data_IF_803388502562
#
_entry.id   IF_803388502562
#
_cell.length_a   1.000
_cell.length_b   1.000
_cell.length_c   1.000
_cell.angle_alpha   90.00
_cell.angle_beta   90.00
_cell.angle_gamma   90.00
#
_symmetry.space_group_name_H-M   'P 1'
#
loop_
_entity.id
_entity.type
_entity.pdbx_description
1 polymer ?
#
# COMPACT_ATOMS: atom_id res chain seq x y z
N UNK A 1 -5.07 21.69 13.12
CA UNK A 1 -5.05 22.39 12.07
C UNK A 1 -4.63 20.71 11.10
N UNK A 2 -5.36 21.01 9.87
CA UNK A 2 -5.57 19.77 8.55
C UNK A 2 -4.27 20.44 7.73
N UNK A 3 -3.02 20.14 6.78
CA UNK A 3 -3.04 20.52 5.70
C UNK A 3 -2.63 19.36 4.67
N UNK A 4 -3.10 19.74 3.27
CA UNK A 4 -3.27 18.86 2.11
C UNK A 4 -1.68 18.65 2.24
N UNK A 5 -1.37 17.06 2.13
CA UNK A 5 -0.44 16.36 1.34
C UNK A 5 -0.83 15.88 0.38
N UNK A 6 0.18 15.67 -0.68
CA UNK A 6 0.27 14.73 -2.12
C UNK A 6 0.81 13.97 -2.43
N UNK A 7 0.13 12.79 -2.04
CA UNK A 7 0.68 11.51 -2.68
C UNK A 7 0.14 10.86 -3.86
N UNK A 8 1.65 10.66 -4.23
CA UNK A 8 2.20 9.74 -5.90
C UNK A 8 2.30 7.96 -5.35
N UNK A 9 0.83 7.60 -6.24
CA UNK A 9 1.12 6.10 -6.13
C UNK A 9 1.16 5.74 -7.75
N UNK A 10 1.89 4.42 -7.44
CA UNK A 10 2.25 3.38 -8.36
C UNK A 10 2.37 2.16 -7.69
N UNK A 11 2.22 0.98 -8.86
CA UNK A 11 2.36 -0.35 -8.87
C UNK A 11 2.67 -1.15 -10.03
N UNK A 12 3.14 -2.14 -9.81
CA UNK A 12 3.13 -3.41 -10.68
C UNK A 12 3.79 -2.46 -12.10
N UNK A 13 5.24 -1.70 -11.67
CA UNK A 13 6.05 -1.49 -12.61
C UNK A 13 6.81 -2.76 -13.43
N UNK A 14 7.00 -3.74 -12.71
CA UNK A 14 7.30 -5.37 -13.16
C UNK A 14 8.74 -4.47 -14.18
N UNK A 15 9.92 -3.95 -12.74
CA UNK A 15 10.66 -3.43 -13.51
C UNK A 15 11.20 -2.56 -14.52
N UNK A 16 9.92 -2.11 -14.96
CA UNK A 16 10.18 -0.86 -15.75
C UNK A 16 10.66 0.47 -14.91
N UNK A 17 11.49 1.01 -15.75
CA UNK A 17 11.65 3.12 -15.31
C UNK A 17 10.56 3.55 -15.60
N UNK A 18 10.70 4.86 -15.54
CA UNK A 18 9.45 5.97 -16.03
C UNK A 18 9.82 5.99 -17.52
N UNK A 19 11.17 6.06 -17.93
CA UNK A 19 11.18 6.33 -19.21
C UNK A 19 11.05 4.96 -20.32
N UNK A 20 11.04 3.96 -19.68
CA UNK A 20 10.71 3.11 -20.53
C UNK A 20 8.98 2.33 -20.43
N UNK A 21 8.41 2.69 -19.14
CA UNK A 21 7.18 2.86 -19.36
C UNK A 21 6.19 3.51 -20.03
N UNK A 22 6.89 4.59 -20.36
CA UNK A 22 6.65 6.69 -20.73
C UNK A 22 6.03 6.91 -19.62
N UNK A 23 5.62 6.89 -18.64
CA UNK A 23 5.28 8.09 -17.79
C UNK A 23 6.25 8.89 -17.18
N UNK A 24 5.55 10.28 -16.37
CA UNK A 24 6.52 10.78 -15.44
C UNK A 24 6.41 11.02 -13.90
N UNK A 25 6.73 11.00 -13.09
CA UNK A 25 6.13 11.35 -11.67
C UNK A 25 5.85 12.52 -11.90
N UNK A 26 4.65 12.91 -10.94
CA UNK A 26 4.03 14.42 -11.32
C UNK A 26 4.59 14.63 -9.57
N UNK A 27 4.62 16.70 -9.73
CA UNK A 27 5.31 16.67 -8.46
C UNK A 27 4.39 16.33 -6.90
N UNK A 28 5.13 15.82 -6.14
CA UNK A 28 3.94 15.53 -4.79
C UNK A 28 4.83 15.66 -3.62
N UNK A 29 4.42 15.16 -2.31
CA UNK A 29 5.16 15.12 -1.38
C UNK A 29 5.57 13.94 -0.54
N UNK A 30 4.91 12.67 -1.10
CA UNK A 30 5.21 11.44 -0.93
C UNK A 30 4.66 10.35 -1.84
N UNK A 31 6.11 9.65 -2.21
CA UNK A 31 5.40 8.19 -3.51
C UNK A 31 5.23 7.22 -2.58
N UNK A 32 4.53 6.63 -3.47
CA UNK A 32 4.15 5.33 -2.93
C UNK A 32 4.11 4.05 -3.99
N UNK A 33 5.22 3.09 -3.63
CA UNK A 33 4.95 2.11 -4.85
C UNK A 33 4.07 0.75 -4.06
N UNK A 34 3.23 0.20 -4.52
CA UNK A 34 2.20 -1.05 -3.76
C UNK A 34 2.72 -2.31 -4.22
N UNK A 35 3.90 -2.36 -4.56
CA UNK A 35 4.36 -3.75 -5.01
C UNK A 35 4.82 -4.18 -6.08
N UNK A 36 5.26 -5.38 -6.79
CA UNK A 36 5.88 -5.74 -8.11
C UNK A 36 7.14 -4.65 -8.71
N UNK A 37 8.08 -4.24 -7.80
CA UNK A 37 9.06 -3.89 -8.02
C UNK A 37 9.93 -4.33 -9.29
N UNK A 38 9.95 -5.32 -9.51
CA UNK A 38 10.74 -6.12 -10.55
C UNK A 38 9.28 -7.22 -11.02
N UNK A 39 9.73 -7.72 -12.28
CA UNK A 39 9.60 -8.68 -12.84
C UNK A 39 10.01 -10.50 -12.33
N UNK A 40 10.50 -10.82 -12.03
CA UNK A 40 11.16 -11.79 -11.65
C UNK A 40 11.99 -11.96 -10.28
N UNK A 41 12.27 -11.05 -9.51
CA UNK A 41 13.04 -10.28 -8.06
C UNK A 41 14.42 -11.06 -8.92
N UNK A 42 14.92 -10.12 -10.36
CA UNK A 42 16.54 -10.19 -10.02
C UNK A 42 17.06 -9.10 -9.58
N UNK A 43 18.07 -8.97 -9.09
CA UNK A 43 19.19 -8.08 -8.05
C UNK A 43 19.16 -6.78 -9.38
N UNK A 44 19.22 -7.16 -10.70
CA UNK A 44 19.59 -5.78 -11.30
C UNK A 44 17.87 -5.25 -11.62
N UNK A 45 17.19 -6.08 -11.75
CA UNK A 45 15.74 -5.61 -11.66
C UNK A 45 15.71 -4.50 -10.52
N UNK A 46 15.72 -5.11 -9.64
CA UNK A 46 15.71 -4.37 -8.08
C UNK A 46 16.53 -3.26 -7.74
N UNK A 47 18.06 -3.26 -8.26
CA UNK A 47 18.53 -2.18 -8.39
C UNK A 47 18.03 -0.78 -9.53
N UNK A 48 17.22 -1.46 -10.60
CA UNK A 48 16.66 -0.78 -11.72
C UNK A 48 15.79 0.41 -11.04
N UNK A 49 14.71 -0.79 -10.39
CA UNK A 49 13.38 0.24 -9.73
C UNK A 49 13.64 1.34 -8.38
N UNK A 50 14.63 0.65 -7.65
CA UNK A 50 14.80 1.51 -6.60
C UNK A 50 16.43 2.74 -6.96
N UNK A 51 16.64 2.78 -8.03
CA UNK A 51 17.62 3.44 -8.62
C UNK A 51 16.98 5.03 -8.45
N UNK A 52 15.36 4.41 -9.41
CA UNK A 52 14.33 6.04 -9.93
C UNK A 52 13.77 6.17 -8.61
N UNK A 53 13.32 5.49 -7.61
CA UNK A 53 12.53 5.55 -6.52
C UNK A 53 12.96 6.67 -5.51
N UNK A 54 14.51 6.20 -5.46
CA UNK A 54 15.45 7.06 -4.47
C UNK A 54 15.64 8.40 -4.78
N UNK A 55 15.81 8.69 -6.26
CA UNK A 55 16.16 9.65 -7.31
C UNK A 55 15.25 10.62 -7.20
N UNK A 56 13.76 10.34 -6.99
CA UNK A 56 12.71 10.96 -7.39
C UNK A 56 12.62 11.95 -6.03
N UNK A 57 12.17 13.59 -6.81
CA UNK A 57 12.01 14.47 -5.61
C UNK A 57 10.96 14.21 -4.79
N UNK A 58 10.88 13.30 -3.75
CA UNK A 58 9.59 13.56 -2.71
C UNK A 58 10.11 13.64 -1.59
N UNK A 59 10.22 13.67 -0.29
CA UNK A 59 10.42 14.30 1.26
C UNK A 59 10.32 12.33 1.93
N UNK A 60 9.71 11.72 1.37
CA UNK A 60 9.04 9.95 1.77
C UNK A 60 9.13 9.53 0.57
N UNK A 61 9.48 8.16 0.19
CA UNK A 61 9.15 7.05 -0.48
C UNK A 61 8.91 6.20 0.47
N UNK A 62 7.42 5.47 0.26
CA UNK A 62 7.25 4.52 1.06
C UNK A 62 7.00 3.27 -0.38
N UNK A 63 7.32 1.95 -0.12
CA UNK A 63 7.85 0.88 -0.56
C UNK A 63 7.21 -0.58 -0.54
N UNK A 64 6.35 -0.91 -0.73
CA UNK A 64 6.43 -3.13 -0.09
C UNK A 64 6.89 -3.63 -1.33
N UNK A 65 7.18 -4.85 -1.15
CA UNK A 65 7.04 -5.87 -1.90
C UNK A 65 5.41 -6.40 -2.84
N UNK A 66 5.28 -6.61 -3.84
CA UNK A 66 4.21 -7.63 -4.02
C UNK A 66 4.75 -9.29 -4.55
N UNK A 67 4.15 -9.77 -5.25
CA UNK A 67 4.28 -11.54 -5.74
C UNK A 67 5.26 -12.06 -6.51
N UNK A 68 5.75 -10.74 -7.36
CA UNK A 68 6.89 -10.91 -8.27
C UNK A 68 8.60 -10.85 -7.52
N UNK A 69 8.53 -10.21 -6.56
CA UNK A 69 9.42 -9.74 -5.70
C UNK A 69 9.91 -10.74 -4.84
N UNK A 70 10.18 -11.91 -5.95
CA UNK A 70 10.53 -12.76 -5.10
C UNK A 70 11.59 -13.29 -4.26
N UNK A 71 12.84 -12.77 -4.39
CA UNK A 71 14.01 -12.70 -3.54
C UNK A 71 13.88 -11.87 -2.67
N UNK A 72 13.42 -10.88 -2.26
CA UNK A 72 12.90 -10.14 -1.32
C UNK A 72 11.63 -11.13 -0.21
N UNK A 73 11.13 -12.24 -0.36
CA UNK A 73 11.04 -13.49 1.09
C UNK A 73 11.89 -14.69 0.61
N UNK A 74 12.95 -14.55 1.52
CA UNK A 74 14.27 -15.04 1.58
C UNK A 74 13.12 -16.87 1.91
N UNK A 75 12.71 -17.06 2.65
CA UNK A 75 11.87 -18.67 2.78
C UNK A 75 11.13 -19.05 1.39
N UNK A 76 10.15 -18.26 0.62
CA UNK A 76 9.82 -18.55 -0.43
C UNK A 76 10.74 -18.67 -1.31
N UNK A 77 12.22 -17.94 -1.58
CA UNK A 77 13.11 -17.68 -2.50
C UNK A 77 14.20 -19.03 -2.01
N UNK A 78 14.30 -19.67 -0.89
CA UNK A 78 15.43 -20.73 -0.67
C UNK A 78 14.39 -21.97 -1.44
N UNK A 79 13.16 -22.21 -1.25
CA UNK A 79 12.19 -23.34 -1.95
C UNK A 79 12.24 -23.30 -3.11
N UNK A 80 11.64 -21.98 -3.93
CA UNK A 80 11.24 -22.13 -5.23
C UNK A 80 12.28 -21.16 -5.77
N UNK A 81 13.40 -20.31 -5.79
CA UNK A 81 14.31 -19.95 -6.50
C UNK A 81 14.99 -20.39 -7.86
N UNK A 82 15.30 -21.82 -8.16
CA UNK A 82 15.35 -22.36 -8.93
C UNK A 82 14.82 -22.76 -10.11
N UNK A 83 13.08 -22.41 -9.59
CA UNK A 83 12.18 -22.16 -10.78
C UNK A 83 11.79 -21.30 -11.43
N UNK A 84 13.10 -20.20 -10.99
CA UNK A 84 12.76 -18.90 -12.03
C UNK A 84 14.56 -18.39 -12.04
N UNK A 85 15.35 -18.61 -11.38
CA UNK A 85 16.51 -18.36 -12.02
C UNK A 85 17.43 -19.69 -12.12
N UNK A 86 16.77 -20.63 -12.22
CA UNK A 86 18.00 -22.18 -12.56
C UNK A 86 18.42 -21.80 -11.48
N UNK A 87 20.20 -22.35 -12.28
CA UNK A 87 21.78 -21.70 -11.45
C UNK A 87 21.95 -21.29 -11.30
N UNK A 88 21.31 -19.79 -11.63
CA UNK A 88 22.02 -18.30 -11.32
C UNK A 88 21.43 -18.13 -10.32
N UNK A 89 21.39 -18.53 -9.14
CA UNK A 89 20.44 -17.22 -7.84
C UNK A 89 21.21 -16.34 -7.17
N UNK A 90 20.13 -15.62 -7.16
CA UNK A 90 20.46 -14.18 -6.44
C UNK A 90 20.68 -14.57 -4.85
N UNK A 91 21.42 -13.61 -4.07
CA UNK A 91 21.43 -13.56 -2.71
C UNK A 91 20.62 -13.03 -1.84
N UNK A 92 19.69 -13.47 -1.36
CA UNK A 92 17.95 -12.18 -0.71
C UNK A 92 18.55 -11.43 -0.28
N UNK A 93 20.08 -11.52 0.67
CA UNK A 93 20.16 -11.04 2.03
C UNK A 93 20.82 -9.18 0.43
N UNK A 94 21.13 -9.18 -0.09
CA UNK A 94 21.94 -8.46 -1.13
C UNK A 94 20.81 -7.84 -1.51
N UNK A 95 19.39 -8.56 -1.80
CA UNK A 95 18.07 -7.97 -2.92
C UNK A 95 17.43 -6.78 -1.78
N UNK A 96 17.77 -7.68 -0.11
CA UNK A 96 16.67 -6.79 0.38
C UNK A 96 17.59 -5.55 0.79
N UNK A 97 19.13 -5.50 1.07
CA UNK A 97 20.13 -4.52 1.33
C UNK A 97 19.74 -3.61 -0.02
N UNK A 98 19.11 -3.65 -1.33
CA UNK A 98 19.04 -2.77 -2.22
C UNK A 98 18.13 -1.80 -2.08
N UNK A 99 16.95 -2.34 -1.62
CA UNK A 99 15.95 -1.64 -1.01
C UNK A 99 15.80 -0.73 0.52
N UNK A 100 17.25 -0.97 1.41
CA UNK A 100 16.54 -0.73 2.63
C UNK A 100 17.99 0.30 2.92
N UNK A 101 18.77 0.54 2.11
CA UNK A 101 19.76 0.99 2.17
C UNK A 101 19.40 2.75 1.83
N UNK A 102 18.69 3.22 1.45
CA UNK A 102 18.15 4.58 0.86
C UNK A 102 17.65 4.91 2.41
N UNK A 103 18.13 6.00 2.92
CA UNK A 103 17.21 6.70 3.65
C UNK A 103 15.87 7.48 3.78
N UNK A 104 15.83 7.64 2.27
CA UNK A 104 14.26 8.27 2.12
C UNK A 104 13.71 7.12 1.52
N UNK A 105 13.55 5.75 1.98
CA UNK A 105 12.79 5.00 1.53
C UNK A 105 12.48 4.27 2.69
N UNK A 106 10.91 4.05 3.21
CA UNK A 106 10.22 3.81 4.04
C UNK A 106 9.63 1.89 3.53
N UNK A 107 10.50 1.04 3.89
CA UNK A 107 10.33 -0.03 3.33
C UNK A 107 9.57 -1.07 4.11
N UNK A 108 7.99 -1.30 3.77
CA UNK A 108 7.36 -2.15 4.89
C UNK A 108 7.07 -3.83 4.41
N UNK A 109 7.36 -4.52 5.17
CA UNK A 109 6.91 -5.71 5.02
C UNK A 109 5.69 -6.30 6.23
N UNK A 110 4.75 -5.72 5.57
CA UNK A 110 3.57 -6.63 7.23
C UNK A 110 3.59 -5.93 8.63
N UNK A 111 3.89 -4.53 8.22
CA UNK A 111 4.04 -3.41 9.70
C UNK A 111 3.72 -2.09 9.23
N UNK A 112 3.32 -1.53 10.71
CA UNK A 112 3.23 -0.25 10.57
C UNK A 112 4.52 0.91 11.16
N UNK A 113 4.14 2.29 10.23
CA UNK A 113 5.38 3.60 10.50
C UNK A 113 4.45 4.61 10.45
N UNK A 114 4.67 5.34 11.49
CA UNK A 114 4.49 6.31 11.50
C UNK A 114 5.73 7.46 10.94
N UNK A 115 5.00 8.51 9.98
CA UNK A 115 5.43 9.15 8.79
C UNK A 115 5.42 10.21 9.27
N UNK A 116 6.52 11.77 9.26
CA UNK A 116 6.63 12.93 9.79
C UNK A 116 7.47 13.49 8.06
N UNK A 117 6.30 15.09 7.87
CA UNK A 117 6.89 15.23 6.81
C UNK A 117 7.51 16.92 7.73
N UNK A 118 8.46 17.05 7.16
CA UNK A 118 9.75 18.05 7.83
C UNK A 118 9.95 18.72 6.94
N UNK A 119 9.64 18.92 5.63
CA UNK A 119 10.56 19.84 4.45
C UNK A 119 10.75 21.47 4.80
N UNK A 120 10.93 22.21 4.69
CA UNK A 120 10.80 23.90 5.07
C UNK A 120 9.49 24.46 4.37
N UNK A 121 9.23 24.03 3.04
CA UNK A 121 8.36 24.38 2.41
C UNK A 121 6.88 23.37 2.55
N UNK A 122 7.06 22.18 3.11
CA UNK A 122 6.62 21.05 3.04
C UNK A 122 4.47 21.35 3.56
N UNK A 123 3.98 20.75 3.57
CA UNK A 123 3.03 20.36 4.45
C UNK A 123 3.19 20.23 6.14
N UNK A 124 4.29 20.19 5.78
CA UNK A 124 4.14 19.28 7.83
C UNK A 124 3.26 18.76 8.25
N UNK A 125 3.20 17.73 7.41
CA UNK A 125 2.34 16.84 7.96
C UNK A 125 2.61 15.41 8.86
N UNK A 126 1.60 14.82 9.54
CA UNK A 126 1.76 13.60 10.28
C UNK A 126 1.05 12.40 9.49
N UNK A 127 1.50 11.17 9.82
CA UNK A 127 0.33 9.91 9.28
C UNK A 127 0.93 8.75 9.61
N UNK A 128 -0.20 7.83 9.95
CA UNK A 128 0.31 6.18 10.32
C UNK A 128 0.11 5.19 9.02
N UNK A 129 1.00 4.86 8.68
CA UNK A 129 1.03 3.84 7.17
C UNK A 129 0.97 2.11 7.64
N UNK A 130 0.29 1.80 7.48
CA UNK A 130 0.38 -0.25 7.03
C UNK A 130 1.00 -0.71 6.32
N UNK A 131 1.68 -1.32 5.61
CA UNK A 131 2.29 -1.94 4.78
C UNK A 131 2.70 -3.47 4.55
N UNK A 132 1.85 -4.16 3.85
CA UNK A 132 2.01 -5.94 3.30
C UNK A 132 2.01 -6.11 2.49
N UNK A 133 3.19 -6.74 1.71
CA UNK A 133 3.03 -7.49 0.57
C UNK A 133 2.24 -8.75 -0.03
N UNK A 134 1.54 -9.29 0.99
CA UNK A 134 1.25 -10.24 0.72
C UNK A 134 -0.26 -10.32 -0.27
N UNK A 135 -0.24 -11.19 -0.64
CA UNK A 135 -1.25 -11.16 -1.70
C UNK A 135 -2.27 -13.10 -1.71
N UNK A 136 -3.41 -12.80 -2.50
CA UNK A 136 -4.10 -13.70 -1.77
C UNK A 136 -3.72 -14.90 -3.21
N UNK A 137 -3.08 -16.12 -2.96
CA UNK A 137 -2.65 -16.51 -4.64
C UNK A 137 -2.26 -17.99 -4.57
N UNK A 138 -3.06 -18.73 -5.23
CA UNK A 138 -3.28 -20.29 -4.97
C UNK A 138 -1.76 -20.88 -5.72
N UNK A 139 -1.08 -20.16 -6.04
CA UNK A 139 -0.04 -20.63 -6.89
C UNK A 139 1.31 -19.95 -6.56
N UNK A 140 2.87 -20.84 -6.77
CA UNK A 140 3.74 -20.64 -6.52
C UNK A 140 4.05 -19.19 -6.82
N UNK A 141 3.99 -18.10 -6.12
CA UNK A 141 4.96 -16.56 -6.18
C UNK A 141 4.85 -16.22 -4.18
N UNK A 142 5.96 -15.64 -4.78
CA UNK A 142 6.47 -14.98 -3.14
C UNK A 142 4.97 -14.56 -2.39
N UNK A 143 5.42 -14.21 -1.21
CA UNK A 143 3.98 -13.27 -0.29
C UNK A 143 2.67 -13.96 -0.23
N UNK A 144 2.73 -15.73 -0.96
CA UNK A 144 1.18 -16.03 -0.57
C UNK A 144 1.03 -15.97 0.05
N UNK A 145 -0.57 -16.39 0.46
CA UNK A 145 -1.12 -16.77 1.66
C UNK A 145 -2.74 -17.51 1.05
N UNK A 146 -2.91 -18.42 1.76
CA UNK A 146 -4.21 -18.94 1.42
C UNK A 146 -5.54 -18.35 2.44
N UNK A 147 -7.26 -18.54 1.86
CA UNK A 147 -8.21 -17.37 2.15
C UNK A 147 -7.87 -18.05 3.88
N UNK A 148 -7.84 -18.86 4.59
CA UNK A 148 -8.08 -19.21 5.59
C UNK A 148 -6.91 -18.67 6.11
N UNK A 149 -6.20 -18.04 5.91
CA UNK A 149 -5.29 -17.26 6.74
C UNK A 149 -5.71 -15.85 6.90
N UNK A 150 -6.42 -15.79 5.92
CA UNK A 150 -6.20 -14.25 5.51
C UNK A 150 -6.95 -13.44 6.82
N UNK A 151 -7.85 -13.73 7.30
CA UNK A 151 -8.56 -13.21 8.40
C UNK A 151 -7.81 -12.87 9.95
N UNK A 152 -6.81 -13.64 9.55
CA UNK A 152 -5.59 -13.55 10.92
C UNK A 152 -4.66 -12.57 10.76
N UNK A 153 -4.17 -12.48 8.94
CA UNK A 153 -2.93 -11.75 8.53
C UNK A 153 -3.66 -10.40 8.59
N UNK A 154 -5.12 -10.34 8.42
CA UNK A 154 -5.69 -8.84 8.18
C UNK A 154 -5.99 -8.11 9.62
N UNK A 155 -6.26 -8.94 10.47
CA UNK A 155 -6.57 -8.38 11.72
C UNK A 155 -5.60 -7.86 12.35
N UNK A 156 -3.98 -8.13 12.25
CA UNK A 156 -2.66 -7.65 12.68
C UNK A 156 -3.36 -5.57 11.78
N UNK A 157 -3.89 -5.40 11.11
CA UNK A 157 -3.72 -4.02 10.63
C UNK A 157 -4.39 -3.17 12.30
N UNK A 158 -3.24 -2.08 12.71
CA UNK A 158 -3.89 -1.49 13.53
C UNK A 158 -5.55 -0.42 13.61
N UNK A 159 -5.73 -0.38 14.44
CA UNK A 159 -7.01 0.48 14.09
C UNK A 159 -6.87 2.18 13.65
N UNK A 160 -5.72 2.28 14.19
CA UNK A 160 -5.47 3.90 14.26
C UNK A 160 -4.53 4.09 13.00
N UNK A 161 -4.45 2.63 11.78
CA UNK A 161 -4.04 3.24 10.76
C UNK A 161 -5.08 4.51 9.52
N UNK A 162 -4.06 5.05 9.04
CA UNK A 162 -4.73 6.41 8.50
C UNK A 162 -4.08 6.27 6.89
N UNK A 163 -3.53 5.32 6.46
CA UNK A 163 -3.16 4.96 5.26
C UNK A 163 -2.83 3.68 5.21
N UNK A 164 -3.33 2.56 4.46
CA UNK A 164 -3.38 1.50 3.95
C UNK A 164 -2.59 1.31 3.02
N UNK A 165 -1.05 0.54 3.07
CA UNK A 165 -0.66 -0.22 1.32
C UNK A 165 -1.05 -1.95 0.84
N UNK A 166 -1.39 -2.12 0.61
CA UNK A 166 -1.62 -3.89 0.73
C UNK A 166 -0.90 -3.72 -0.87
N UNK A 167 -0.16 -5.24 -1.66
CA UNK A 167 -0.21 -5.46 -2.93
C UNK A 167 -1.18 -5.51 -3.65
N UNK A 168 -2.22 -6.85 -2.96
CA UNK A 168 -3.26 -7.49 -3.29
C UNK A 168 -4.58 -6.13 -2.89
N UNK A 169 -5.62 -6.22 -3.68
CA UNK A 169 -6.78 -5.20 -3.60
C UNK A 169 -7.63 -6.10 -2.44
N UNK A 170 -8.80 -5.31 -1.74
CA UNK A 170 -9.68 -5.69 -1.54
C UNK A 170 -10.98 -6.42 -1.93
N UNK A 171 -11.57 -7.23 -1.99
CA UNK A 171 -12.69 -7.71 -2.25
C UNK A 171 -13.91 -6.99 -3.08
N UNK A 172 -14.05 -6.96 -4.21
CA UNK A 172 -15.15 -6.27 -4.35
C UNK A 172 -14.87 -4.45 -4.75
N UNK A 173 -13.53 -3.99 -4.79
CA UNK A 173 -13.30 -2.68 -5.07
C UNK A 173 -12.06 -2.79 -5.96
N UNK A 174 -11.78 -2.33 -6.95
CA UNK A 174 -10.97 -2.15 -7.32
C UNK A 174 -9.80 -3.51 -7.93
N UNK A 175 -10.99 -4.81 -8.06
CA UNK A 175 -10.21 -5.84 -8.00
C UNK A 175 -10.71 -6.69 -9.16
N UNK A 176 -11.43 -6.45 -10.25
CA UNK A 176 -11.96 -6.89 -11.15
C UNK A 176 -11.62 -7.38 -12.58
N UNK A 177 -11.08 -8.75 -12.63
CA UNK A 177 -10.40 -9.03 -13.73
C UNK A 177 -10.96 -9.21 -15.47
N UNK A 178 -10.65 -8.60 -16.65
CA UNK A 178 -11.11 -8.50 -17.95
C UNK A 178 -12.17 -10.04 -17.93
N UNK A 179 -11.56 -10.80 -17.74
CA UNK A 179 -12.55 -12.26 -17.48
C UNK A 179 -14.22 -12.16 -16.84
N UNK A 180 -13.81 -11.05 -16.50
CA UNK A 180 -14.96 -10.69 -15.01
C UNK A 180 -14.76 -11.52 -13.45
N UNK A 181 -15.49 -10.91 -12.61
CA UNK A 181 -15.00 -11.53 -11.61
C UNK A 181 -14.15 -10.73 -10.74
N UNK A 182 -14.66 -10.44 -9.46
CA UNK A 182 -13.74 -10.24 -7.85
C UNK A 182 -12.38 -11.19 -7.84
N UNK A 183 -11.41 -10.77 -7.91
CA UNK A 183 -10.49 -11.45 -7.21
C UNK A 183 -9.65 -10.42 -5.64
N UNK A 184 -10.09 -9.63 -5.58
CA UNK A 184 -9.15 -9.75 -4.35
C UNK A 184 -9.65 -9.80 -3.00
N UNK A 185 -9.37 -9.77 -1.61
CA UNK A 185 -9.18 -10.47 -0.74
C UNK A 185 -10.44 -9.94 0.26
N UNK A 186 -11.88 -10.94 1.01
CA UNK A 186 -12.57 -10.52 1.38
C UNK A 186 -12.29 -10.35 2.61
N UNK A 187 -11.03 -10.44 3.81
CA UNK A 187 -10.91 -10.47 4.91
C UNK A 187 -10.11 -9.05 4.81
N UNK A 188 -9.52 -9.03 3.68
CA UNK A 188 -9.05 -7.94 3.76
C UNK A 188 -10.08 -6.31 3.74
N UNK A 189 -10.73 -6.61 2.62
CA UNK A 189 -11.83 -5.81 3.10
C UNK A 189 -12.96 -5.74 3.89
N UNK A 190 -12.77 -6.72 5.03
CA UNK A 190 -13.71 -6.82 6.14
C UNK A 190 -12.54 -6.31 7.49
N UNK A 191 -11.23 -6.05 7.07
CA UNK A 191 -10.35 -5.36 7.75
C UNK A 191 -10.27 -3.89 7.31
N UNK A 192 -10.38 -3.33 5.99
CA UNK A 192 -10.22 -1.88 5.44
C UNK A 192 -12.29 -1.28 6.34
N UNK A 193 -13.24 -1.93 6.29
CA UNK A 193 -14.34 -1.74 7.02
C UNK A 193 -14.04 -1.30 8.57
N UNK A 194 -13.19 -2.27 9.50
CA UNK A 194 -13.01 -2.30 10.31
C UNK A 194 -12.49 -0.99 10.72
N UNK A 195 -10.94 -0.42 10.12
CA UNK A 195 -10.13 -0.08 10.19
C UNK A 195 -10.31 1.52 9.86
N UNK A 196 -11.20 1.31 8.61
CA UNK A 196 -11.53 2.67 7.99
C UNK A 196 -10.31 3.92 7.53
N UNK A 197 -9.42 3.30 6.84
CA UNK A 197 -8.28 4.24 6.69
C UNK A 197 -8.39 5.05 5.66
N UNK A 198 -8.06 6.61 5.73
CA UNK A 198 -8.99 7.95 4.85
C UNK A 198 -8.41 7.06 2.94
N UNK A 199 -7.04 6.64 3.36
CA UNK A 199 -6.61 5.74 1.42
C UNK A 199 -5.91 4.20 1.92
N UNK A 200 -6.42 3.64 1.27
CA UNK A 200 -5.89 2.46 1.02
C UNK A 200 -5.67 2.32 -0.80
N UNK A 201 -4.16 2.04 -0.82
CA UNK A 201 -3.59 1.67 -2.15
C UNK A 201 -3.47 0.07 -2.32
N UNK A 202 -3.11 -0.49 -3.69
CA UNK A 202 -3.16 -1.90 -3.97
C UNK A 202 -3.04 -1.55 -5.46
N UNK A 203 -2.22 -2.60 -5.79
CA UNK A 203 -1.95 -3.02 -7.18
C UNK A 203 -2.49 -4.64 -7.38
N UNK A 204 -1.56 -5.47 -8.32
CA UNK A 204 -1.83 -6.93 -8.73
C UNK A 204 -2.87 -6.91 -9.66
N UNK A 205 -4.09 -6.39 -9.53
CA UNK A 205 -5.02 -6.79 -10.53
C UNK A 205 -4.82 -5.53 -11.47
N UNK A 206 -4.05 -5.84 -12.74
CA UNK A 206 -3.75 -4.58 -13.68
C UNK A 206 -5.09 -4.04 -14.19
N UNK A 207 -5.89 -4.71 -14.36
CA UNK A 207 -7.75 -4.33 -14.98
C UNK A 207 -8.19 -3.30 -14.49
N UNK A 208 -7.84 -3.51 -13.55
CA UNK A 208 -9.08 -2.96 -12.71
C UNK A 208 -8.20 -1.03 -11.60
N UNK A 209 -7.21 -0.63 -12.49
CA UNK A 209 -6.43 0.60 -12.10
C UNK A 209 -7.78 1.80 -12.20
N UNK A 210 -8.02 2.23 -11.14
CA UNK A 210 -8.95 3.26 -11.26
C UNK A 210 -8.58 3.68 -9.09
N UNK A 211 -9.97 4.04 -8.69
CA UNK A 211 -10.09 4.70 -7.55
C UNK A 211 -11.78 4.63 -7.38
N UNK A 212 -12.15 4.47 -5.84
CA UNK A 212 -13.23 3.87 -5.42
C UNK A 212 -13.35 5.08 -4.15
N UNK A 213 -14.58 5.44 -3.99
CA UNK A 213 -14.68 6.22 -2.19
C UNK A 213 -15.90 4.86 -1.92
N UNK A 214 -15.16 4.85 -0.98
CA UNK A 214 -16.14 3.67 -0.26
C UNK A 214 -17.09 4.30 1.12
N UNK A 215 -17.57 4.31 1.65
CA UNK A 215 -18.43 4.78 2.73
C UNK A 215 -18.96 3.52 3.17
N UNK A 216 -18.67 3.32 4.29
CA UNK A 216 -18.25 2.08 5.33
C UNK A 216 -19.26 1.57 6.08
N UNK A 217 -20.74 0.59 6.20
CA UNK A 217 -22.05 0.54 6.65
C UNK A 217 -21.14 0.57 8.17
N UNK A 218 -22.60 1.44 9.03
CA UNK A 218 -22.43 2.08 10.19
C UNK A 218 -22.62 0.31 11.06
N UNK A 219 -23.33 -0.52 10.36
CA UNK A 219 -23.75 -2.04 11.24
C UNK A 219 -23.17 -2.58 9.87
N UNK A 220 -21.77 -2.92 10.44
CA UNK A 220 -21.80 -4.37 9.19
C UNK A 220 -22.54 -5.73 8.90
N UNK A 221 -23.43 -5.76 10.12
CA UNK A 221 -24.24 -6.93 9.89
C UNK A 221 -25.66 -7.04 9.11
N UNK A 222 -26.06 -5.48 9.04
CA UNK A 222 -27.03 -4.66 8.19
C UNK A 222 -26.93 -4.32 6.62
N UNK A 223 -25.80 -3.17 6.60
CA UNK A 223 -25.18 -2.48 5.85
C UNK A 223 -24.53 -3.02 4.34
N UNK A 224 -24.67 -2.17 3.33
CA UNK A 224 -23.75 -2.65 2.33
C UNK A 224 -23.50 -1.29 1.75
N UNK A 225 -21.99 -1.75 1.58
CA UNK A 225 -20.88 -0.58 1.14
C UNK A 225 -21.89 0.69 0.16
N UNK A 226 -21.49 2.15 0.47
CA UNK A 226 -21.67 2.58 -0.77
C UNK A 226 -20.70 3.27 -1.48
N UNK A 227 -20.87 2.87 -2.50
CA UNK A 227 -19.56 2.84 -3.33
C UNK A 227 -19.77 4.24 -4.59
N UNK A 228 -18.98 5.16 -4.43
CA UNK A 228 -18.98 5.99 -5.56
C UNK A 228 -17.49 5.28 -6.52
N UNK A 229 -17.94 5.33 -7.45
CA UNK A 229 -16.43 5.10 -8.75
C UNK A 229 -16.03 6.11 -9.15
N UNK A 230 -14.78 6.21 -9.21
CA UNK A 230 -13.94 7.68 -9.54
C UNK A 230 -13.94 7.08 -11.10
N UNK A 231 -13.65 8.54 -11.82
CA UNK A 231 -13.47 8.73 -13.22
C UNK A 231 -11.63 9.26 -13.21
N UNK A 232 -11.03 8.34 -13.99
CA UNK A 232 -10.00 8.64 -14.07
C UNK A 232 -9.80 9.18 -15.53
N UNK A 233 -8.27 10.43 -16.09
CA UNK A 233 -8.42 10.45 -17.67
C UNK A 233 -8.12 9.22 -18.51
N UNK A 234 -9.14 9.25 -19.87
CA UNK A 234 -8.96 8.71 -20.94
C UNK A 234 -7.68 8.27 -20.90
N UNK A 235 -7.34 6.94 -21.87
CA UNK A 235 -6.16 6.31 -21.71
C UNK A 235 -5.27 7.59 -23.15
N UNK A 236 -4.47 7.68 -23.62
CA UNK A 236 -3.67 8.61 -23.86
C UNK A 236 -3.76 10.05 -23.50
N UNK A 237 -4.67 10.37 -22.71
CA UNK A 237 -5.01 11.64 -22.33
C UNK A 237 -3.53 12.41 -21.37
N UNK A 238 -3.41 13.40 -21.66
CA UNK A 238 -1.84 14.37 -20.89
C UNK A 238 -2.23 15.03 -19.77
N UNK A 239 -3.60 14.99 -19.01
CA UNK A 239 -4.24 15.23 -17.83
C UNK A 239 -3.66 14.29 -17.05
N UNK A 240 -3.32 15.15 -15.53
CA UNK A 240 -2.87 14.07 -14.55
C UNK A 240 -4.43 13.23 -13.90
N UNK A 241 -4.42 12.52 -13.32
CA UNK A 241 -4.90 11.39 -12.86
C UNK A 241 -5.10 11.97 -11.55
N UNK A 242 -5.44 12.72 -10.85
CA UNK A 242 -5.61 13.53 -9.78
C UNK A 242 -7.15 13.61 -9.13
N UNK A 243 -7.11 12.90 -8.13
CA UNK A 243 -7.94 12.52 -6.99
C UNK A 243 -7.92 13.45 -5.58
N UNK A 244 -9.15 14.56 -5.58
CA UNK A 244 -8.93 15.34 -4.82
C UNK A 244 -10.03 15.40 -3.55
N UNK A 245 -9.76 14.62 -2.33
CA UNK A 245 -10.06 14.60 -1.40
C UNK A 245 -9.79 15.64 -0.23
N UNK A 246 -9.59 16.80 -0.48
CA UNK A 246 -9.59 17.98 -0.21
C UNK A 246 -10.59 19.14 0.60
N UNK A 247 -11.70 19.10 -0.68
CA UNK A 247 -12.82 19.63 -0.64
C UNK A 247 -12.63 20.82 -1.52
N UNK A 248 -11.76 20.55 -2.60
CA UNK A 248 -11.24 22.10 -3.42
C UNK A 248 -11.99 21.72 -4.64
N UNK A 249 -12.01 20.79 -4.91
CA UNK A 249 -12.70 20.36 -6.29
C UNK A 249 -13.31 19.09 -6.95
N UNK A 250 -13.65 18.33 -5.28
CA UNK A 250 -14.47 17.26 -5.29
C UNK A 250 -14.93 17.14 -3.54
N UNK A 251 -15.83 16.62 -3.23
CA UNK A 251 -16.44 16.43 -1.75
C UNK A 251 -15.30 15.98 -0.98
N UNK A 252 -14.95 16.65 0.24
CA UNK A 252 -14.25 15.76 1.30
C UNK A 252 -14.28 14.99 1.77
N UNK A 253 -14.01 14.03 2.22
CA UNK A 253 -13.90 12.65 2.97
C UNK A 253 -14.27 13.27 3.89
N UNK A 254 -15.62 12.36 4.41
CA UNK A 254 -16.10 12.61 5.47
C UNK A 254 -15.61 11.74 6.58
N UNK A 255 -14.48 11.84 7.07
CA UNK A 255 -13.38 11.57 8.14
C UNK A 255 -13.29 12.73 9.07
N UNK A 256 -13.36 12.88 10.36
CA UNK A 256 -13.21 13.70 11.08
C UNK A 256 -11.85 13.29 12.40
N UNK A 257 -11.60 12.34 12.56
CA UNK A 257 -10.45 11.38 13.35
C UNK A 257 -9.22 10.79 12.31
N UNK A 258 -7.90 11.52 13.06
CA UNK A 258 -6.60 10.87 12.64
C UNK A 258 -5.59 10.34 13.82
N UNK A 259 -5.26 9.62 13.78
CA UNK A 259 -4.09 8.97 15.20
C UNK A 259 -3.58 9.67 15.57
N UNK A 260 -3.09 11.21 15.02
CA UNK A 260 -2.35 12.00 15.56
C UNK A 260 -3.21 12.91 16.32
N UNK A 261 -4.31 12.99 16.76
CA UNK A 261 -5.49 14.14 17.20
C UNK A 261 -5.19 13.36 18.32
N UNK A 262 -4.84 11.73 18.98
CA UNK A 262 -5.03 11.36 20.13
C UNK A 262 -3.43 12.03 20.54
N UNK A 263 -2.64 12.13 19.66
CA UNK A 263 -1.20 11.65 20.25
C UNK A 263 -0.50 13.87 20.58
N UNK A 264 -1.17 14.42 20.17
CA UNK A 264 -0.82 15.88 20.23
C UNK A 264 -0.24 16.26 21.64
N UNK A 265 -0.62 15.84 22.58
CA UNK A 265 0.24 16.31 23.77
C UNK A 265 1.49 15.44 23.77
N UNK A 266 2.02 14.60 23.15
CA UNK A 266 3.54 13.73 23.33
C UNK A 266 4.59 14.20 21.79
N UNK A 267 4.33 14.79 21.68
CA UNK A 267 5.17 14.64 20.58
C UNK A 267 6.80 14.95 20.16
N UNK A 268 7.06 15.58 21.14
CA UNK A 268 8.39 15.09 22.10
C UNK A 268 9.11 14.06 21.83
N UNK A 269 8.26 13.01 22.94
CA UNK A 269 8.46 11.69 22.95
C UNK A 269 8.39 10.52 21.42
N UNK A 270 7.86 11.15 20.24
CA UNK A 270 7.70 9.97 19.13
C UNK A 270 8.57 10.04 18.55
N UNK A 271 9.63 11.22 18.27
CA UNK A 271 10.26 10.84 17.50
C UNK A 271 11.80 11.55 17.94
N UNK A 272 12.45 11.13 17.69
CA UNK A 272 14.18 11.47 17.98
C UNK A 272 14.65 12.85 17.03
N UNK A 273 14.84 14.05 17.17
CA UNK A 273 14.90 14.94 16.61
C UNK A 273 15.68 14.91 14.93
N UNK A 274 16.44 13.77 14.66
CA UNK A 274 17.28 13.31 13.68
C UNK A 274 16.05 12.29 12.59
N UNK A 275 15.03 11.69 13.23
CA UNK A 275 13.91 10.57 12.16
C UNK A 275 12.66 11.27 11.55
N UNK A 276 12.56 10.80 10.93
CA UNK A 276 11.31 11.46 9.66
C UNK A 276 10.50 10.00 9.64
N UNK A 277 10.83 8.76 9.86
CA UNK A 277 9.89 7.73 9.80
C UNK A 277 10.36 7.34 11.11
N UNK A 278 9.42 6.65 11.76
CA UNK A 278 9.87 5.06 12.98
C UNK A 278 8.57 3.71 12.18
N UNK A 279 9.36 3.01 12.13
CA UNK A 279 8.85 1.54 11.99
C UNK A 279 8.80 0.83 13.51
N UNK A 280 6.88 1.06 13.29
CA UNK A 280 6.56 0.43 15.00
C UNK A 280 6.93 -1.10 14.85
N UNK A 281 7.64 -1.35 15.79
CA UNK A 281 7.72 -3.00 15.76
C UNK A 281 6.20 -3.69 16.14
N UNK A 282 6.51 -4.83 15.54
CA UNK A 282 5.12 -5.94 15.54
C UNK A 282 5.70 -6.62 17.29
N UNK A 283 4.13 -6.49 18.08
CA UNK A 283 4.15 -6.86 18.81
C UNK A 283 4.84 -8.77 19.21
N UNK A 284 4.88 -9.24 17.86
CA UNK A 284 5.65 -10.34 17.75
C UNK A 284 7.32 -10.76 16.94
N UNK A 285 7.45 -9.59 17.08
CA UNK A 285 8.34 -9.70 16.23
C UNK A 285 9.89 -10.13 17.61
N UNK A 286 9.84 -10.88 18.38
CA UNK A 286 10.22 -11.79 19.51
C UNK A 286 10.56 -13.12 18.78
N UNK A 287 9.59 -13.71 18.30
CA UNK A 287 9.99 -15.15 17.55
C UNK A 287 9.91 -15.55 16.11
N UNK A 288 10.46 -14.96 15.14
CA UNK A 288 10.22 -15.46 13.85
C UNK A 288 11.42 -16.84 13.82
N UNK A 289 11.48 -18.22 14.61
CA UNK A 289 11.88 -19.12 14.78
C UNK A 289 10.73 -20.33 14.84
N UNK A 290 10.44 -20.97 13.43
CA UNK A 290 9.71 -21.86 14.10
C UNK A 290 8.20 -21.78 12.98
N UNK A 291 7.46 -22.32 12.49
CA UNK A 291 6.53 -22.96 11.97
C UNK A 291 5.47 -22.45 12.64
N UNK A 292 4.06 -22.42 12.32
CA UNK A 292 2.35 -22.53 12.09
C UNK A 292 2.11 -21.56 12.94
N UNK A 293 1.16 -20.44 11.81
CA UNK A 293 0.82 -19.36 12.54
C UNK A 293 -0.55 -20.21 13.47
N UNK A 294 -0.16 -19.66 14.72
CA UNK A 294 -1.87 -20.69 15.82
C UNK A 294 -3.03 -20.31 15.29
N UNK A 295 -4.06 -21.37 14.91
CA UNK A 295 -5.44 -20.77 14.53
C UNK A 295 -6.01 -20.50 16.11
N UNK A 296 -6.73 -19.38 15.33
CA UNK A 296 -6.82 -18.62 16.43
C UNK A 296 -8.63 -18.97 15.91
N UNK A 297 -9.54 -19.74 16.82
CA UNK A 297 -10.36 -20.58 16.88
C UNK A 297 -11.61 -18.77 16.33
N UNK A 298 -12.33 -19.77 14.71
CA UNK A 298 -13.35 -18.56 14.64
C UNK A 298 -14.04 -17.62 15.01
N UNK A 299 -14.62 -18.17 16.53
CA UNK A 299 -15.32 -17.33 17.73
C UNK A 299 -14.54 -16.61 18.48
N UNK A 300 -12.97 -16.35 18.66
CA UNK A 300 -12.24 -15.34 19.56
C UNK A 300 -11.66 -14.35 18.41
N UNK A 301 -12.13 -13.10 17.65
CA UNK A 301 -11.95 -12.23 17.75
C UNK A 301 -11.13 -11.08 19.01
N UNK A 302 -10.34 -10.74 19.13
CA UNK A 302 -10.26 -10.00 20.57
C UNK A 302 -11.61 -9.01 20.17
N UNK A 303 -11.85 -8.84 21.63
CA UNK A 303 -13.20 -8.03 22.00
C UNK A 303 -12.21 -6.58 21.89
N UNK A 304 -12.34 -6.04 20.81
CA UNK A 304 -11.49 -4.57 20.37
C UNK A 304 -12.33 -3.32 21.38
N UNK A 305 -11.70 -2.81 22.21
CA UNK A 305 -12.36 -2.00 23.15
C UNK A 305 -13.58 -1.26 22.23
N UNK A 306 -14.60 -0.69 22.87
CA UNK A 306 -15.45 -0.40 22.43
C UNK A 306 -15.40 1.32 21.30
N UNK A 307 -14.78 1.02 20.06
CA UNK A 307 -14.07 1.87 19.18
C UNK A 307 -15.02 3.16 19.04
N UNK A 308 -15.09 4.15 19.49
CA UNK A 308 -15.59 5.42 19.01
C UNK A 308 -14.87 5.92 17.73
N UNK A 309 -15.27 4.64 16.19
CA UNK A 309 -14.77 5.32 14.90
C UNK A 309 -16.20 5.88 14.63
N UNK A 310 -17.33 6.28 14.99
CA UNK A 310 -18.07 6.81 14.52
C UNK A 310 -17.93 8.59 13.25
N UNK A 311 -16.32 8.95 13.79
CA UNK A 311 -15.67 9.98 12.92
C UNK A 311 -15.23 9.68 11.90
N UNK A 312 -14.73 8.26 11.31
CA UNK A 312 -14.42 7.59 9.95
C UNK A 312 -15.43 7.29 9.54
N UNK A 313 -15.92 7.33 8.19
CA UNK A 313 -16.67 6.71 7.69
C UNK A 313 -16.74 6.18 6.45
N UNK A 314 -15.58 7.11 5.25
CA UNK A 314 -14.95 6.82 3.88
C UNK A 314 -13.35 6.47 4.19
N UNK A 315 -13.36 5.50 2.87
CA UNK A 315 -12.05 5.40 2.33
C UNK A 315 -12.20 5.06 0.74
N UNK A 316 -10.97 6.02 0.33
CA UNK A 316 -10.47 6.20 -0.95
C UNK A 316 -9.37 4.97 -1.17
N UNK A 317 -10.29 3.58 -1.90
CA UNK A 317 -9.37 2.74 -2.32
C UNK A 317 -8.84 3.07 -3.72
N UNK A 318 -7.54 2.74 -3.83
CA UNK A 318 -6.72 2.96 -5.49
C UNK A 318 -6.24 1.80 -5.79
N UNK A 319 -6.27 1.50 -6.85
CA UNK A 319 -5.48 0.75 -7.53
C UNK A 319 -4.36 1.24 -8.29
N UNK A 320 -3.10 1.18 -8.17
CA UNK A 320 -2.60 2.06 -8.98
C UNK A 320 -1.27 1.50 -9.67
N UNK A 321 -2.21 0.28 -10.46
CA UNK A 321 -1.18 -0.26 -11.37
C UNK A 321 -0.48 0.50 -12.43
N UNK A 322 0.74 -0.01 -13.10
CA UNK A 322 1.29 1.36 -14.07
C UNK A 322 1.15 -0.18 -15.44
N UNK A 323 1.58 -1.50 -15.00
CA UNK A 323 1.35 -2.35 -16.07
C UNK A 323 -0.20 -2.16 -16.29
N UNK A 324 -0.68 -2.03 -17.30
CA UNK A 324 -2.18 -2.22 -17.93
C UNK A 324 -2.80 -3.18 -18.52
N UNK A 325 -1.39 -3.90 -19.08
CA UNK A 325 -2.35 -5.69 -19.50
C UNK A 325 -1.21 -6.67 -18.76
N UNK A 326 -2.02 -7.47 -18.79
CA UNK A 326 -2.14 -9.26 -17.80
C UNK A 326 -0.78 -9.27 -18.52
N UNK A 327 -0.33 -10.55 -18.05
CA UNK A 327 0.79 -12.06 -18.80
C UNK A 327 -0.83 -12.70 -20.03
N UNK A 328 -0.01 -12.93 -21.28
CA UNK A 328 0.62 -12.94 -21.97
C UNK A 328 1.05 -11.92 -22.69
N UNK A 329 0.26 -10.82 -22.22
CA UNK A 329 0.25 -9.18 -22.90
C UNK A 329 -0.44 -9.30 -24.41
N UNK A 330 -1.25 -10.04 -25.22
CA UNK A 330 -2.03 -10.11 -26.00
C UNK A 330 -2.16 -8.54 -26.71
N UNK A 331 -1.29 -8.32 -27.67
CA UNK A 331 -1.63 -6.97 -28.49
C UNK A 331 -0.49 -5.41 -27.53
N UNK A 332 0.97 -6.68 -27.17
CA UNK A 332 1.98 -5.64 -26.21
C UNK A 332 2.11 -4.81 -25.30
N UNK A 333 2.87 -4.91 -24.38
CA UNK A 333 2.61 -4.66 -23.38
C UNK A 333 2.03 -2.53 -23.52
N UNK A 334 1.93 -2.24 -22.39
CA UNK A 334 0.72 -0.66 -22.48
C UNK A 334 1.01 -0.67 -20.70
N UNK A 335 0.85 1.20 -20.55
CA UNK A 335 1.09 1.40 -19.27
C UNK A 335 0.15 2.46 -19.08
N UNK A 336 -0.12 2.29 -17.36
CA UNK A 336 -0.49 3.50 -17.61
C UNK A 336 0.11 4.91 -16.76
N UNK A 337 -0.52 5.76 -16.42
CA UNK A 337 0.53 7.22 -15.74
C UNK A 337 0.12 6.78 -13.69
N UNK A 338 0.96 7.34 -13.00
CA UNK A 338 0.69 7.37 -12.00
C UNK A 338 -0.67 8.10 -11.26
N UNK A 339 -1.59 7.60 -10.12
CA UNK A 339 -2.45 7.96 -9.90
C UNK A 339 -2.08 8.92 -8.30
N UNK A 340 -2.29 10.44 -8.62
CA UNK A 340 -2.48 11.36 -7.69
C UNK A 340 -3.09 11.64 -6.93
N UNK A 341 -2.94 11.75 -5.39
CA UNK A 341 -4.27 11.96 -4.57
C UNK A 341 -3.54 13.19 -3.66
N UNK A 342 -4.75 13.75 -3.69
CA UNK A 342 -4.49 14.88 -2.59
C UNK A 342 -5.23 14.68 -1.25
N UNK A 343 -4.61 14.29 0.28
CA UNK A 343 -5.53 14.28 1.56
C UNK A 343 -4.95 15.32 2.43
N UNK A 344 -5.95 15.99 3.17
CA UNK A 344 -5.48 16.50 4.44
C UNK A 344 -5.50 15.75 5.68
N UNK A 345 -4.31 15.65 5.73
CA UNK A 345 -3.67 15.20 7.47
C UNK A 345 -3.33 16.38 8.28
N UNK A 346 -3.46 15.81 9.53
CA UNK A 346 -3.03 16.29 10.88
C UNK A 346 -1.86 16.91 10.39
N UNK A 347 -1.68 18.46 10.81
CA UNK A 347 0.04 19.27 10.96
C UNK A 347 0.73 18.75 12.60
N UNK A 348 1.79 18.37 12.44
CA UNK A 348 2.49 18.03 13.72
C UNK A 348 3.75 19.22 14.43
N UNK A 349 3.60 20.26 13.66
CA UNK A 349 4.10 21.60 14.31
C UNK A 349 3.64 22.84 13.17
N UNK A 350 2.81 23.92 14.49
CA UNK A 350 2.21 25.00 13.71
C UNK A 350 3.15 25.26 12.79
#
# INVERSE_FOLDING_TARGET
>A
MRRKTRFVCVSDTHGYTPAEAGFKLPAGDVLIHAGDLTNQGSITELRKTINWVAAADFEVKIVICGNHDITLDPNFYSKHGPKFHNQRLEDPQKCIDVVTTSSSIVFLRHQSALVRLTGPNGPNTIFKVFGSPFSQSPGTWAWGYESVDAAALWSRIPLDTDLVVTHTPPHSHCDRRATGGSVGCEALRQALARVRPSLAICGHVHESRGYERVRWPLSPLTGSDQVIRGALPEPGSKKQSLIDLTGKKAQRLENDDFFFDDVKNNQGALFPPAQNTLILSSADDVEESTTSYPRLRPDECPSDPPNDRSHRRETCIVNAAIMATSWPHRGGKRFNHPIVVDLELPVWRE
#
